data_IF_830554745107
#
_entry.id   IF_830554745107
#
_cell.length_a   1.000
_cell.length_b   1.000
_cell.length_c   1.000
_cell.angle_alpha   90.00
_cell.angle_beta   90.00
_cell.angle_gamma   90.00
#
_symmetry.space_group_name_H-M   'P 1'
#
loop_
_entity.id
_entity.type
_entity.pdbx_description
1 polymer ?
#
# COMPACT_ATOMS: atom_id res chain seq x y z
N UNK A 1 18.63 8.74 21.82
CA UNK A 1 18.27 8.12 20.83
C UNK A 1 17.26 8.44 19.65
N UNK A 2 17.77 8.54 18.75
CA UNK A 2 16.86 9.16 17.70
C UNK A 2 15.38 8.70 17.20
N UNK A 3 14.36 9.50 17.48
CA UNK A 3 13.13 9.10 17.49
C UNK A 3 12.49 8.44 16.20
N UNK A 4 11.69 7.34 15.82
CA UNK A 4 11.27 6.64 14.49
C UNK A 4 11.37 7.74 13.45
N UNK A 5 10.59 8.42 13.78
CA UNK A 5 9.93 9.36 12.84
C UNK A 5 11.24 10.51 11.94
N UNK A 6 12.18 10.26 12.66
CA UNK A 6 13.39 11.33 12.68
C UNK A 6 14.15 10.41 11.26
N UNK A 7 14.42 9.05 11.55
CA UNK A 7 14.91 7.92 10.53
C UNK A 7 14.34 7.81 9.41
N UNK A 8 13.19 7.48 9.57
CA UNK A 8 11.81 7.46 8.57
C UNK A 8 11.63 8.25 7.70
N UNK A 9 12.02 9.72 7.86
CA UNK A 9 12.05 10.71 7.52
C UNK A 9 13.73 10.72 6.90
N UNK A 10 14.71 10.37 7.40
CA UNK A 10 15.91 10.39 7.09
C UNK A 10 15.57 9.62 5.72
N UNK A 11 15.35 8.21 5.82
CA UNK A 11 15.55 7.50 4.70
C UNK A 11 14.39 7.39 3.84
N UNK A 12 13.42 8.28 3.89
CA UNK A 12 12.59 8.80 2.63
C UNK A 12 13.24 10.06 2.23
N UNK A 13 14.12 10.65 2.55
CA UNK A 13 14.76 11.61 2.18
C UNK A 13 15.90 11.43 1.19
N UNK A 14 17.01 10.59 1.89
CA UNK A 14 18.18 10.04 1.40
C UNK A 14 17.56 9.39 -0.02
N UNK A 15 16.25 8.14 0.01
CA UNK A 15 15.44 7.33 -1.16
C UNK A 15 15.41 8.24 -2.48
N UNK A 16 14.45 9.92 -1.66
CA UNK A 16 14.06 10.81 -2.88
C UNK A 16 15.74 11.81 -3.34
N UNK A 17 16.57 11.97 -2.47
CA UNK A 17 17.97 12.43 -3.05
C UNK A 17 18.66 11.25 -4.04
N UNK A 18 18.60 10.04 -3.88
CA UNK A 18 19.07 9.00 -4.44
C UNK A 18 18.37 8.84 -6.19
N UNK A 19 17.04 8.72 -5.76
CA UNK A 19 16.13 9.36 -6.89
C UNK A 19 16.31 10.11 -8.23
N UNK A 20 16.26 11.88 -7.59
CA UNK A 20 16.69 12.69 -8.29
C UNK A 20 18.20 12.72 -8.63
N UNK A 21 18.96 12.30 -8.12
CA UNK A 21 20.65 11.75 -9.26
C UNK A 21 20.31 10.95 -9.88
N UNK A 22 20.15 10.26 -9.51
CA UNK A 22 19.69 8.63 -10.39
C UNK A 22 19.39 8.78 -11.87
N UNK A 23 18.05 9.54 -11.77
CA UNK A 23 17.22 9.96 -12.90
C UNK A 23 18.19 10.87 -14.17
N UNK A 24 19.11 11.96 -13.87
CA UNK A 24 19.66 12.47 -14.64
C UNK A 24 20.46 11.51 -15.15
N UNK A 25 21.46 10.62 -14.76
CA UNK A 25 22.40 10.05 -14.55
C UNK A 25 21.84 9.22 -15.56
N UNK A 26 20.96 7.94 -15.35
CA UNK A 26 20.33 7.35 -16.49
C UNK A 26 19.78 8.10 -17.71
N UNK A 27 19.12 9.05 -17.83
CA UNK A 27 18.87 10.02 -19.09
C UNK A 27 20.06 9.74 -19.79
N UNK A 28 20.99 10.56 -18.98
CA UNK A 28 22.50 10.95 -20.12
C UNK A 28 23.04 9.47 -20.65
N UNK A 29 22.78 8.61 -19.81
CA UNK A 29 23.22 7.38 -20.31
C UNK A 29 22.76 6.72 -21.65
N UNK A 30 21.14 7.06 -21.52
CA UNK A 30 20.11 6.54 -22.39
C UNK A 30 20.47 7.62 -23.80
N UNK A 31 20.84 8.52 -23.98
CA UNK A 31 20.92 9.24 -24.87
C UNK A 31 22.14 8.99 -25.20
N UNK A 32 23.28 9.58 -24.41
CA UNK A 32 25.13 9.47 -25.07
C UNK A 32 25.45 8.52 -25.40
N UNK A 33 24.98 7.11 -25.35
CA UNK A 33 25.93 5.95 -25.56
C UNK A 33 24.65 5.41 -26.74
N UNK A 34 23.78 5.68 -27.00
CA UNK A 34 23.56 5.32 -28.69
C UNK A 34 23.86 6.72 -29.50
N UNK A 35 23.87 7.66 -29.05
CA UNK A 35 24.98 8.80 -29.72
C UNK A 35 26.28 8.26 -30.03
N UNK A 36 26.63 8.07 -29.04
CA UNK A 36 28.21 7.65 -29.53
C UNK A 36 28.57 6.00 -30.57
N UNK A 37 27.27 4.85 -30.24
CA UNK A 37 27.34 4.00 -30.88
C UNK A 37 26.73 4.61 -32.62
N UNK A 38 26.01 5.48 -32.71
CA UNK A 38 25.78 6.14 -33.71
C UNK A 38 26.99 6.64 -34.54
N UNK A 39 27.25 7.22 -33.83
CA UNK A 39 28.78 8.81 -34.36
C UNK A 39 29.93 7.15 -35.03
N UNK A 40 30.15 6.15 -34.25
CA UNK A 40 31.12 5.32 -35.10
C UNK A 40 30.39 4.11 -35.91
N UNK A 41 29.26 4.44 -36.14
CA UNK A 41 28.70 3.60 -37.10
C UNK A 41 29.09 3.42 -38.48
N UNK A 42 29.57 2.61 -39.28
CA UNK A 42 29.59 3.16 -40.84
C UNK A 42 28.55 3.09 -41.42
N UNK A 43 27.45 4.06 -41.22
CA UNK A 43 26.21 4.56 -42.05
C UNK A 43 26.21 5.71 -42.50
N UNK A 44 25.76 5.64 -43.67
CA UNK A 44 25.15 7.13 -43.62
C UNK A 44 24.50 8.28 -43.17
N UNK A 45 24.99 9.48 -43.21
CA UNK A 45 24.45 10.14 -41.93
C UNK A 45 22.88 10.40 -41.47
N UNK A 46 22.05 10.26 -42.67
CA UNK A 46 20.55 9.82 -42.67
C UNK A 46 20.48 8.79 -41.48
N UNK A 47 20.59 7.42 -41.95
CA UNK A 47 20.72 6.54 -40.94
C UNK A 47 21.33 6.75 -39.58
N UNK A 48 22.33 7.49 -39.39
CA UNK A 48 22.78 7.53 -38.11
C UNK A 48 21.52 8.14 -36.69
N UNK A 49 20.67 8.96 -37.09
CA UNK A 49 19.59 9.59 -36.74
C UNK A 49 18.67 8.14 -36.14
N UNK A 50 18.57 6.94 -37.48
CA UNK A 50 17.61 6.33 -36.85
C UNK A 50 18.44 4.93 -36.04
N UNK A 51 19.92 5.43 -35.94
CA UNK A 51 20.22 4.25 -35.18
C UNK A 51 20.39 4.50 -33.86
N UNK A 52 20.53 5.97 -33.96
CA UNK A 52 20.60 6.39 -32.29
C UNK A 52 19.21 6.54 -31.89
N UNK A 53 17.85 6.70 -32.60
CA UNK A 53 16.81 6.40 -32.16
C UNK A 53 16.38 4.93 -31.65
N UNK A 54 16.83 4.07 -32.89
CA UNK A 54 16.46 2.83 -32.19
C UNK A 54 17.54 2.30 -30.57
N UNK A 55 18.26 2.81 -30.54
CA UNK A 55 19.28 2.52 -29.64
C UNK A 55 18.72 3.06 -28.25
N UNK A 56 18.58 4.51 -28.81
CA UNK A 56 17.80 5.38 -27.35
C UNK A 56 16.12 4.47 -26.83
N UNK A 57 15.93 3.96 -27.74
CA UNK A 57 14.25 3.24 -27.18
C UNK A 57 14.73 1.82 -26.89
N UNK A 58 15.60 0.75 -27.51
CA UNK A 58 15.96 -0.23 -26.66
C UNK A 58 16.85 0.05 -25.04
N UNK A 59 17.87 0.95 -24.67
CA UNK A 59 18.14 1.16 -23.70
C UNK A 59 16.75 1.86 -22.38
N UNK A 60 16.08 2.55 -23.53
CA UNK A 60 14.58 2.90 -22.46
C UNK A 60 13.92 2.06 -21.82
N UNK A 61 13.80 0.87 -22.64
CA UNK A 61 12.89 -0.23 -22.88
C UNK A 61 13.47 -1.19 -21.53
N UNK A 62 14.97 -1.52 -21.90
CA UNK A 62 15.91 -2.20 -21.21
C UNK A 62 15.82 -1.81 -19.76
N UNK A 63 16.45 -0.28 -19.22
CA UNK A 63 16.34 0.33 -17.80
C UNK A 63 14.73 0.09 -17.33
N UNK A 64 13.82 0.65 -18.17
CA UNK A 64 12.41 -0.08 -18.04
C UNK A 64 12.19 -1.03 -17.11
N UNK A 65 12.27 -2.39 -18.05
CA UNK A 65 12.32 -3.25 -17.67
C UNK A 65 13.17 -4.09 -16.67
N UNK A 66 14.42 -3.66 -16.83
CA UNK A 66 14.96 -4.27 -15.40
C UNK A 66 14.66 -3.35 -13.93
N UNK A 67 14.37 -1.98 -14.38
CA UNK A 67 13.58 -1.60 -12.99
C UNK A 67 12.01 -2.51 -12.76
N UNK A 68 11.22 -2.70 -13.52
CA UNK A 68 10.26 -3.46 -13.27
C UNK A 68 10.68 -4.47 -12.60
N UNK A 69 11.67 -5.54 -12.81
CA UNK A 69 12.12 -6.56 -12.37
C UNK A 69 12.49 -6.83 -11.47
N UNK A 70 13.46 -5.96 -10.79
CA UNK A 70 14.05 -5.60 -9.07
C UNK A 70 12.77 -4.62 -8.78
N UNK A 71 11.91 -4.15 -9.01
CA UNK A 71 11.14 -3.93 -8.08
C UNK A 71 10.07 -4.92 -7.18
N UNK A 72 9.53 -5.58 -8.94
CA UNK A 72 8.92 -6.96 -8.50
C UNK A 72 9.65 -8.31 -6.91
N UNK A 73 11.09 -8.25 -7.80
CA UNK A 73 11.79 -9.39 -7.15
C UNK A 73 11.77 -8.76 -5.90
N UNK A 74 12.06 -7.91 -5.04
CA UNK A 74 12.24 -7.37 -4.12
C UNK A 74 10.75 -7.09 -3.30
N UNK A 75 9.55 -7.08 -3.60
CA UNK A 75 8.42 -7.83 -3.47
C UNK A 75 7.63 -8.47 -3.33
N UNK A 76 8.77 -9.70 -3.54
CA UNK A 76 8.44 -10.98 -3.64
C UNK A 76 8.75 -11.68 -2.09
N UNK A 77 9.71 -11.11 -1.17
CA UNK A 77 10.39 -11.49 -0.37
C UNK A 77 9.37 -11.83 0.78
N UNK A 78 8.24 -11.29 1.05
CA UNK A 78 6.65 -12.60 1.70
C UNK A 78 6.65 -13.45 1.39
N UNK A 79 6.48 -13.86 -0.27
CA UNK A 79 5.89 -15.00 -0.74
C UNK A 79 5.78 -16.21 -0.17
N UNK A 80 7.46 -16.14 0.91
CA UNK A 80 7.09 -17.91 1.56
C UNK A 80 6.19 -18.09 2.47
N UNK A 81 6.20 -16.74 3.21
CA UNK A 81 5.49 -16.65 4.89
C UNK A 81 4.61 -16.50 4.60
N UNK A 82 4.00 -15.95 3.59
CA UNK A 82 2.05 -15.71 3.05
C UNK A 82 1.89 -17.40 2.99
N UNK A 83 2.57 -18.01 1.93
CA UNK A 83 2.21 -19.28 1.20
C UNK A 83 2.08 -20.19 2.24
N UNK A 84 2.87 -19.88 3.30
CA UNK A 84 2.99 -21.03 5.07
C UNK A 84 1.97 -20.92 5.14
N UNK A 85 0.97 -19.77 5.57
CA UNK A 85 -0.14 -19.39 5.87
C UNK A 85 -1.05 -19.97 4.84
N UNK A 86 -1.32 -19.95 4.06
CA UNK A 86 -2.16 -20.59 2.87
C UNK A 86 -2.42 -18.88 1.75
N UNK A 87 -1.92 -17.75 1.93
CA UNK A 87 -2.42 -17.16 0.54
C UNK A 87 -1.30 -17.12 -0.30
N UNK A 88 -2.09 -16.44 -1.16
CA UNK A 88 -1.54 -16.71 -2.56
C UNK A 88 -1.42 -15.14 -3.04
N UNK A 89 -0.10 -15.22 -3.50
CA UNK A 89 0.97 -14.17 -3.95
C UNK A 89 0.57 -13.68 -5.48
N UNK A 90 0.03 -12.24 -5.93
CA UNK A 90 0.04 -11.53 -7.46
C UNK A 90 0.57 -10.27 -7.10
N UNK A 91 1.29 -10.13 -8.51
CA UNK A 91 2.01 -8.78 -8.68
C UNK A 91 0.81 -8.10 -9.86
N UNK A 92 0.37 -6.69 -9.29
CA UNK A 92 -0.05 -6.25 -10.68
C UNK A 92 0.54 -5.24 -11.32
N UNK A 93 1.03 -4.37 -10.37
CA UNK A 93 2.30 -3.57 -9.91
C UNK A 93 3.34 -3.61 -9.25
N UNK A 94 4.47 -3.10 -9.75
CA UNK A 94 6.23 -3.38 -9.29
C UNK A 94 5.89 -2.82 -8.06
N UNK A 95 5.83 -1.83 -7.65
CA UNK A 95 5.89 -1.98 -6.30
C UNK A 95 4.74 -1.94 -5.16
N UNK A 96 3.93 -2.92 -5.54
CA UNK A 96 2.88 -3.35 -4.62
C UNK A 96 2.30 -5.07 -4.86
N UNK A 97 3.01 -5.57 -4.08
CA UNK A 97 2.35 -7.20 -3.81
C UNK A 97 0.62 -7.27 -3.04
N UNK A 98 0.40 -7.77 -3.73
CA UNK A 98 -0.72 -8.63 -3.27
C UNK A 98 -1.33 -10.08 -2.88
N UNK A 99 -1.69 -10.64 -1.84
CA UNK A 99 -1.67 -11.98 -1.28
C UNK A 99 -3.56 -11.82 -0.78
N UNK A 100 -4.13 -13.36 -1.54
CA UNK A 100 -5.42 -13.52 -1.08
C UNK A 100 -5.67 -14.82 -0.95
N UNK A 101 -6.66 -15.50 0.12
CA UNK A 101 -6.79 -16.55 0.46
C UNK A 101 -7.85 -16.89 1.55
N UNK A 102 -7.81 -17.80 2.49
CA UNK A 102 -9.17 -17.65 3.43
C UNK A 102 -7.99 -18.54 4.80
N UNK A 103 -7.97 -17.17 5.79
CA UNK A 103 -7.69 -17.74 7.39
C UNK A 103 -8.69 -17.77 7.90
N UNK A 104 -8.61 -19.20 8.59
CA UNK A 104 -9.74 -19.98 9.10
C UNK A 104 -11.09 -20.47 8.03
N UNK A 105 -11.99 -19.57 8.53
CA UNK A 105 -13.29 -19.66 7.98
C UNK A 105 -13.33 -18.46 7.22
N UNK A 106 -13.06 -17.20 7.22
CA UNK A 106 -12.96 -15.99 6.49
C UNK A 106 -11.88 -15.80 5.01
N UNK A 107 -12.70 -15.02 4.34
CA UNK A 107 -11.50 -14.33 3.24
C UNK A 107 -10.40 -13.36 3.83
N UNK A 108 -9.14 -13.40 3.73
CA UNK A 108 -8.06 -12.72 4.12
C UNK A 108 -6.89 -12.18 2.77
N UNK A 109 -6.75 -11.10 3.29
CA UNK A 109 -6.18 -10.35 2.33
C UNK A 109 -4.70 -9.29 2.57
N UNK A 110 -4.08 -9.61 1.86
CA UNK A 110 -2.58 -8.68 2.52
C UNK A 110 -1.78 -8.00 1.11
N UNK A 111 -1.48 -6.42 1.18
CA UNK A 111 -0.57 -5.85 0.72
C UNK A 111 0.59 -5.32 1.08
N UNK A 112 1.93 -5.76 0.38
CA UNK A 112 2.70 -4.74 0.92
C UNK A 112 3.18 -3.50 -0.10
N UNK A 113 3.33 -2.44 0.31
CA UNK A 113 4.00 -1.59 -0.85
C UNK A 113 5.07 -1.22 -0.07
N UNK A 114 6.56 -1.12 -1.12
CA UNK A 114 7.90 -1.93 -0.71
C UNK A 114 7.83 0.01 -0.84
N UNK A 115 7.24 1.59 -1.60
CA UNK A 115 6.80 3.04 -0.80
C UNK A 115 6.76 2.78 0.16
N UNK A 116 7.52 2.99 1.20
CA UNK A 116 7.05 3.33 2.41
C UNK A 116 7.02 2.25 3.70
N UNK A 117 7.69 0.85 3.15
CA UNK A 117 7.20 -0.56 3.83
C UNK A 117 6.34 -0.33 4.80
N UNK A 118 4.98 -0.43 3.72
CA UNK A 118 4.08 -0.85 4.03
C UNK A 118 3.33 -1.95 4.05
N UNK A 119 2.55 -2.78 4.91
CA UNK A 119 2.38 -4.34 4.91
C UNK A 119 0.50 -3.67 5.64
N UNK A 120 -0.44 -4.38 4.55
CA UNK A 120 -1.54 -4.54 5.76
C UNK A 120 -2.33 -5.59 5.69
N UNK A 121 -2.88 -6.15 6.62
CA UNK A 121 -3.13 -7.43 6.76
C UNK A 121 -4.97 -7.10 6.67
N UNK A 122 -5.87 -7.81 6.21
CA UNK A 122 -7.43 -7.20 6.34
C UNK A 122 -7.92 -9.09 6.68
N UNK A 123 -9.16 -9.14 7.56
CA UNK A 123 -9.83 -10.43 7.54
C UNK A 123 -11.32 -9.98 7.06
N UNK A 124 -11.97 -10.34 6.20
CA UNK A 124 -13.21 -9.86 5.64
C UNK A 124 -14.37 -10.34 6.69
N UNK A 125 -14.93 -9.20 7.25
CA UNK A 125 -16.20 -9.53 8.15
C UNK A 125 -17.22 -8.50 7.80
N UNK A 126 -18.34 -8.77 8.49
CA UNK A 126 -19.38 -7.50 8.38
C UNK A 126 -19.44 -6.83 8.91
N UNK A 127 -19.09 -5.58 9.32
CA UNK A 127 -19.09 -4.88 10.49
C UNK A 127 -18.89 -3.79 9.72
N UNK A 128 -20.12 -3.18 10.27
CA UNK A 128 -21.09 -2.19 9.81
C UNK A 128 -20.14 -0.66 10.60
N UNK A 129 -19.75 -0.84 10.84
CA UNK A 129 -18.87 0.46 11.43
C UNK A 129 -17.46 0.96 11.47
N UNK A 130 -16.89 1.99 12.14
CA UNK A 130 -15.42 2.66 11.89
C UNK A 130 -14.99 2.54 12.97
N UNK A 131 -13.57 1.95 13.25
CA UNK A 131 -12.86 2.36 14.79
C UNK A 131 -11.48 2.26 14.13
N UNK A 132 -10.66 2.84 14.95
CA UNK A 132 -9.09 3.13 15.00
C UNK A 132 -8.80 2.97 16.66
N UNK A 133 -7.31 1.93 16.10
CA UNK A 133 -7.04 1.59 17.35
C UNK A 133 -4.89 2.16 17.05
N UNK A 134 -4.39 2.40 18.13
CA UNK A 134 -2.97 2.73 17.77
C UNK A 134 -2.87 2.65 19.41
N UNK A 135 -1.18 2.56 19.12
CA UNK A 135 -0.37 2.80 20.34
C UNK A 135 0.29 4.66 20.51
N UNK A 136 -0.10 5.10 19.27
CA UNK A 136 0.80 6.42 19.07
C UNK A 136 0.16 7.41 18.16
N UNK A 137 0.24 8.59 18.92
CA UNK A 137 -0.21 9.63 18.21
C UNK A 137 0.76 9.93 16.14
N UNK A 138 0.06 9.51 15.71
CA UNK A 138 1.10 9.82 13.89
C UNK A 138 0.23 10.56 12.79
N UNK A 139 1.52 11.72 12.33
CA UNK A 139 0.64 12.56 11.49
C UNK A 139 0.01 12.05 10.55
N UNK A 140 0.20 10.81 9.97
CA UNK A 140 -0.52 10.39 8.42
C UNK A 140 -2.57 9.46 9.19
N UNK A 141 -2.45 9.79 10.64
CA UNK A 141 -3.54 9.12 10.48
C UNK A 141 -4.50 10.03 10.84
N UNK A 142 -4.72 11.49 10.58
CA UNK A 142 -5.14 12.40 10.47
C UNK A 142 -6.64 12.09 9.95
N UNK A 143 -6.63 11.55 8.36
CA UNK A 143 -7.55 10.97 7.47
C UNK A 143 -8.52 10.02 7.47
N UNK A 144 -7.81 9.06 8.71
CA UNK A 144 -8.46 8.09 9.64
C UNK A 144 -9.47 8.20 10.45
N UNK A 145 -9.09 9.64 11.14
CA UNK A 145 -9.67 9.65 12.45
C UNK A 145 -11.18 10.90 12.04
N UNK A 146 -11.10 11.49 11.06
CA UNK A 146 -12.05 12.06 10.32
C UNK A 146 -13.36 11.53 10.55
N UNK A 147 -14.49 12.00 11.59
CA UNK A 147 -15.80 11.63 11.46
C UNK A 147 -15.69 10.42 12.55
N UNK A 148 -14.20 9.90 13.36
CA UNK A 148 -14.70 9.68 14.32
C UNK A 148 -14.52 10.27 16.34
N UNK A 149 -14.95 9.44 17.10
CA UNK A 149 -15.42 10.23 18.00
C UNK A 149 -14.37 9.33 19.27
N UNK A 150 -13.96 10.24 19.68
CA UNK A 150 -12.49 9.27 20.93
C UNK A 150 -12.96 8.77 21.70
N UNK A 151 -12.40 7.64 22.25
CA UNK A 151 -12.86 6.64 23.11
C UNK A 151 -11.81 7.01 24.98
N UNK A 152 -12.44 7.97 25.27
CA UNK A 152 -11.13 8.49 26.08
C UNK A 152 -11.58 7.56 27.29
N UNK A 153 -12.48 6.57 28.00
CA UNK A 153 -12.35 5.14 28.86
C UNK A 153 -12.25 3.93 27.91
N UNK A 154 -11.20 3.18 27.91
CA UNK A 154 -11.26 1.84 27.35
C UNK A 154 -12.22 0.94 28.30
N UNK A 155 -13.38 -0.06 28.19
CA UNK A 155 -13.76 -0.83 28.86
C UNK A 155 -12.30 -1.98 29.99
N UNK A 156 -11.34 -2.57 28.99
CA UNK A 156 -10.20 -2.98 29.72
C UNK A 156 -9.17 -2.33 30.31
N UNK A 157 -8.47 -2.33 31.64
CA UNK A 157 -7.29 -1.44 31.69
C UNK A 157 -6.01 -1.81 30.82
N UNK A 158 -5.65 -3.27 30.56
CA UNK A 158 -4.82 -3.28 29.68
C UNK A 158 -4.84 -2.13 28.43
N UNK A 159 -5.90 -1.64 28.02
CA UNK A 159 -6.13 -1.04 26.90
C UNK A 159 -5.29 0.67 26.92
N UNK A 160 -5.22 0.95 28.45
CA UNK A 160 -4.54 2.28 28.63
C UNK A 160 -3.29 2.84 27.77
N UNK A 161 -3.66 3.77 27.24
CA UNK A 161 -2.27 4.08 26.67
C UNK A 161 -3.04 4.33 24.81
N UNK A 162 -3.51 3.39 24.86
CA UNK A 162 -4.13 3.29 23.18
C UNK A 162 -4.92 4.42 22.77
N UNK A 163 -4.47 4.84 21.75
CA UNK A 163 -5.14 6.51 21.24
C UNK A 163 -6.66 5.30 20.62
N UNK A 164 -7.64 5.49 20.71
CA UNK A 164 -9.09 4.41 20.05
C UNK A 164 -9.99 5.99 20.04
N UNK A 165 -10.71 5.62 18.69
CA UNK A 165 -11.61 6.34 18.19
C UNK A 165 -12.65 5.42 17.29
N UNK A 166 -13.87 6.23 17.00
CA UNK A 166 -14.91 5.18 16.69
C UNK A 166 -16.20 6.13 16.23
N UNK A 167 -16.54 5.69 15.03
CA UNK A 167 -17.95 6.22 14.81
C UNK A 167 -19.51 6.09 16.05
N UNK A 168 -19.03 4.45 16.30
CA UNK A 168 -20.27 3.84 17.43
C UNK A 168 -19.37 3.53 18.77
N UNK A 169 -19.36 4.76 18.97
CA UNK A 169 -18.74 4.22 20.68
C UNK A 169 -18.83 3.61 21.33
N UNK A 170 -20.30 2.84 21.99
CA UNK A 170 -21.29 2.18 22.31
C UNK A 170 -20.92 0.80 22.09
N UNK A 171 -20.88 0.84 20.59
CA UNK A 171 -20.75 -0.77 19.71
C UNK A 171 -19.14 -1.20 20.26
N UNK A 172 -18.21 0.10 19.84
CA UNK A 172 -17.20 -0.35 20.37
C UNK A 172 -16.43 -0.87 22.06
N UNK A 173 -17.01 0.08 22.58
CA UNK A 173 -16.73 -0.05 23.79
C UNK A 173 -17.20 -2.05 24.22
N UNK A 174 -18.75 -2.35 23.83
CA UNK A 174 -19.17 -3.96 24.20
C UNK A 174 -18.20 -4.81 23.21
N UNK A 175 -17.10 -4.19 21.87
CA UNK A 175 -16.30 -5.20 20.94
C UNK A 175 -15.00 -5.16 22.03
N UNK A 176 -14.48 -4.55 22.52
CA UNK A 176 -13.19 -3.90 23.42
C UNK A 176 -13.54 -4.62 24.66
N UNK A 177 -14.80 -5.24 25.11
CA UNK A 177 -15.11 -6.13 26.26
C UNK A 177 -15.23 -7.38 26.21
N UNK A 178 -14.88 -7.76 25.08
CA UNK A 178 -15.10 -8.85 24.69
C UNK A 178 -13.53 -9.93 24.99
N UNK A 179 -13.72 -11.57 25.89
CA UNK A 179 -12.33 -11.65 26.23
C UNK A 179 -11.15 -11.56 24.83
N UNK A 180 -10.03 -11.83 25.20
CA UNK A 180 -8.83 -12.16 24.43
C UNK A 180 -8.97 -10.47 23.60
N UNK A 181 -9.57 -9.77 23.26
CA UNK A 181 -9.50 -8.49 22.41
C UNK A 181 -8.52 -7.62 22.66
N UNK A 182 -8.26 -7.36 23.87
CA UNK A 182 -7.64 -6.07 24.56
C UNK A 182 -6.21 -6.85 24.28
N UNK A 183 -6.01 -8.57 24.79
CA UNK A 183 -4.65 -9.31 24.12
C UNK A 183 -4.30 -8.59 23.11
N UNK A 184 -5.03 -9.89 22.19
CA UNK A 184 -5.20 -9.04 20.61
C UNK A 184 -4.45 -7.49 19.95
N UNK A 185 -5.29 -6.69 20.08
CA UNK A 185 -4.99 -5.31 20.29
C UNK A 185 -3.97 -4.99 20.94
N UNK A 186 -2.88 -5.50 21.92
CA UNK A 186 -1.95 -5.19 22.36
C UNK A 186 -0.67 -5.80 21.18
N UNK A 187 -1.16 -7.05 21.17
CA UNK A 187 -0.20 -8.03 20.58
C UNK A 187 0.16 -7.34 18.77
N UNK A 188 -1.22 -7.05 18.26
CA UNK A 188 -0.97 -6.36 17.20
C UNK A 188 -0.67 -5.07 17.13
N UNK A 189 -0.64 -3.93 18.25
CA UNK A 189 0.08 -2.76 18.41
C UNK A 189 1.30 -2.50 18.93
N UNK A 190 1.57 -3.54 19.69
CA UNK A 190 3.10 -3.58 20.13
C UNK A 190 3.82 -3.75 18.98
N UNK A 191 5.11 -2.87 19.03
CA UNK A 191 6.47 -3.11 18.22
C UNK A 191 7.40 -3.06 19.55
N UNK A 192 8.22 -4.57 19.70
CA UNK A 192 9.45 -4.43 20.83
C UNK A 192 10.26 -3.97 20.07
N UNK A 193 10.69 -3.67 18.66
CA UNK A 193 11.64 -2.75 18.11
C UNK A 193 11.65 -1.13 18.12
N UNK A 194 10.55 -0.68 18.23
CA UNK A 194 10.28 0.38 18.60
C UNK A 194 10.19 1.42 16.95
N UNK A 195 10.37 0.53 16.09
CA UNK A 195 10.47 1.24 14.78
C UNK A 195 9.76 1.45 14.16
N UNK A 196 8.86 0.46 13.73
CA UNK A 196 7.47 0.29 13.06
C UNK A 196 6.25 1.59 13.81
N UNK A 197 5.40 1.64 13.00
CA UNK A 197 4.47 1.97 13.21
C UNK A 197 3.17 1.66 12.77
N UNK A 198 2.05 1.20 13.89
CA UNK A 198 1.56 0.45 13.79
C UNK A 198 -0.56 0.66 14.22
N UNK A 199 -1.43 0.07 13.24
CA UNK A 199 -2.53 0.95 13.46
C UNK A 199 -3.66 -0.60 13.25
N UNK A 200 -4.95 -0.51 14.22
CA UNK A 200 -6.14 -1.76 13.66
C UNK A 200 -6.87 -0.38 13.40
N UNK A 201 -7.51 -1.23 11.97
CA UNK A 201 -8.70 -0.23 11.99
C UNK A 201 -10.11 -1.93 11.43
N UNK A 202 -11.24 -1.46 12.13
CA UNK A 202 -12.42 -2.24 12.09
C UNK A 202 -12.78 -0.86 10.93
N UNK A 203 -13.27 -1.74 9.88
CA UNK A 203 -14.10 -1.05 8.49
C UNK A 203 -15.51 -1.68 8.22
N UNK A 204 -16.14 -1.05 7.30
CA UNK A 204 -17.33 -1.65 6.90
C UNK A 204 -16.42 -3.02 5.94
N UNK A 205 -17.47 -4.33 6.47
CA UNK A 205 -16.80 -5.25 5.77
C UNK A 205 -15.16 -5.85 6.24
N UNK A 206 -14.76 -5.13 6.76
CA UNK A 206 -13.04 -6.06 7.32
C UNK A 206 -12.72 -5.26 8.35
N UNK A 207 -11.66 -6.23 9.32
CA UNK A 207 -10.62 -5.85 10.34
C UNK A 207 -9.35 -5.77 9.64
N UNK A 208 -8.74 -4.46 9.76
CA UNK A 208 -7.23 -4.84 9.14
C UNK A 208 -6.00 -4.33 10.04
N UNK A 209 -5.02 -4.71 9.99
CA UNK A 209 -3.82 -4.14 10.70
C UNK A 209 -2.94 -3.16 9.79
N UNK A 210 -2.55 -2.20 9.49
CA UNK A 210 -1.52 -1.51 8.81
C UNK A 210 -0.09 -1.22 9.76
N UNK A 211 0.92 -1.65 9.22
CA UNK A 211 2.25 -1.62 9.44
C UNK A 211 2.97 -0.44 9.09
N UNK A 212 3.52 -0.15 9.13
CA UNK A 212 4.71 1.42 8.48
C UNK A 212 6.19 0.94 8.53
N UNK A 213 7.18 1.01 7.44
CA UNK A 213 8.22 0.71 7.80
C UNK A 213 8.90 -0.40 8.54
N UNK A 214 7.93 -1.45 8.03
CA UNK A 214 8.26 -3.00 8.33
C UNK A 214 9.51 -3.29 7.39
N UNK A 215 10.34 -4.04 8.44
CA UNK A 215 11.33 -4.91 8.02
C UNK A 215 10.57 -6.05 6.99
N UNK A 216 10.88 -6.25 6.41
CA UNK A 216 9.64 -7.64 5.54
C UNK A 216 10.30 -9.33 6.11
N UNK A 217 11.76 -9.24 6.15
CA UNK A 217 12.41 -10.29 6.80
C UNK A 217 11.99 -10.76 8.49
N UNK A 218 11.99 -9.28 8.97
CA UNK A 218 11.23 -10.02 10.12
C UNK A 218 9.65 -9.90 10.59
N UNK A 219 9.04 -9.33 9.85
CA UNK A 219 7.99 -9.22 9.36
C UNK A 219 7.42 -10.38 9.00
N UNK A 220 7.56 -11.38 8.22
CA UNK A 220 7.28 -12.72 7.35
C UNK A 220 6.86 -13.50 9.14
N UNK A 221 7.77 -14.08 10.04
CA UNK A 221 7.60 -14.53 11.29
C UNK A 221 6.44 -14.62 12.12
N UNK A 222 5.99 -13.57 11.86
CA UNK A 222 4.97 -12.79 12.78
C UNK A 222 3.47 -12.91 12.08
N UNK A 223 3.40 -13.37 10.67
CA UNK A 223 1.75 -13.31 10.05
C UNK A 223 0.74 -13.88 10.80
N UNK A 224 1.42 -15.55 11.07
CA UNK A 224 -0.01 -16.18 11.12
C UNK A 224 -0.58 -16.04 12.69
N UNK A 225 0.38 -15.15 13.60
CA UNK A 225 -0.03 -14.75 15.07
C UNK A 225 -0.85 -13.39 14.65
N UNK A 226 -0.14 -12.56 13.59
CA UNK A 226 -1.04 -11.05 13.86
C UNK A 226 -2.50 -11.50 12.98
N UNK A 227 -2.56 -12.16 11.88
CA UNK A 227 -3.55 -12.78 11.41
C UNK A 227 -5.03 -13.66 12.82
N UNK A 228 -4.42 -14.36 13.58
CA UNK A 228 -4.85 -15.14 14.60
C UNK A 228 -5.58 -14.27 16.16
N UNK A 229 -4.88 -12.92 15.69
CA UNK A 229 -5.01 -11.65 16.78
C UNK A 229 -6.14 -10.89 16.18
N UNK A 230 -6.29 -10.91 14.66
CA UNK A 230 -7.44 -10.27 13.75
C UNK A 230 -8.52 -11.01 13.66
N UNK A 231 -8.55 -12.22 13.86
CA UNK A 231 -9.60 -13.40 14.16
C UNK A 231 -10.28 -13.37 15.07
N UNK A 232 -9.83 -13.04 16.25
CA UNK A 232 -10.11 -12.72 17.86
C UNK A 232 -10.56 -11.42 17.61
N UNK A 233 -10.82 -10.50 17.00
CA UNK A 233 -11.37 -8.88 17.13
C UNK A 233 -12.27 -9.40 16.03
N UNK A 234 -12.47 -9.55 14.99
CA UNK A 234 -13.75 -10.36 13.52
C UNK A 234 -14.83 -10.72 14.54
N UNK A 235 -14.08 -11.72 15.08
CA UNK A 235 -15.16 -12.55 16.12
C UNK A 235 -15.81 -12.08 17.10
N UNK A 236 -15.46 -11.14 17.78
CA UNK A 236 -15.41 -9.70 18.38
C UNK A 236 -16.85 -8.98 17.80
N UNK A 237 -15.86 -8.51 16.97
CA UNK A 237 -17.21 -7.35 16.52
C UNK A 237 -18.34 -8.46 15.93
N UNK A 238 -18.46 -9.81 15.27
CA UNK A 238 -19.66 -10.52 15.23
C UNK A 238 -20.42 -10.90 16.44
N UNK A 239 -19.91 -11.00 17.52
CA UNK A 239 -20.77 -11.17 18.72
C UNK A 239 -20.95 -10.11 18.89
N UNK A 240 -20.50 -8.97 18.96
CA UNK A 240 -21.38 -7.69 19.21
C UNK A 240 -22.66 -7.05 18.52
N UNK A 241 -22.66 -7.64 17.68
CA UNK A 241 -23.72 -7.33 16.70
C UNK A 241 -24.02 -6.56 15.84
N UNK A 242 -24.88 -6.02 15.60
CA UNK A 242 -24.83 -4.84 14.69
C UNK A 242 -24.85 -3.37 15.03
N UNK A 243 -23.67 -2.49 15.15
CA UNK A 243 -23.75 -1.11 15.71
C UNK A 243 -25.00 -0.24 15.21
N UNK A 244 -25.27 0.69 15.65
CA UNK A 244 -26.58 1.57 16.01
C UNK A 244 -26.29 2.13 14.87
N UNK A 245 -25.20 3.07 14.79
CA UNK A 245 -25.38 3.69 13.24
C UNK A 245 -24.53 2.74 12.34
N UNK A 246 -24.89 2.22 11.46
CA UNK A 246 -24.69 1.52 10.09
C UNK A 246 -23.89 2.43 9.32
N UNK A 247 -22.97 2.15 8.89
CA UNK A 247 -21.42 2.56 7.71
C UNK A 247 -21.55 1.21 6.41
N UNK A 248 -21.85 2.04 5.66
CA UNK A 248 -21.80 0.96 4.42
C UNK A 248 -20.87 1.00 3.77
N UNK A 249 -20.09 -0.02 3.42
CA UNK A 249 -18.80 -0.03 2.15
C UNK A 249 -19.17 0.59 0.83
N UNK A 250 -18.59 1.83 0.79
CA UNK A 250 -18.49 1.93 -0.32
C UNK A 250 -17.77 1.00 -1.77
N UNK A 251 -18.23 1.49 -2.94
CA UNK A 251 -18.34 0.53 -4.27
C UNK A 251 -16.97 0.88 -4.44
N UNK A 252 -16.55 1.80 -4.20
CA UNK A 252 -14.40 2.10 -4.41
C UNK A 252 -13.66 1.76 -3.10
N UNK A 253 -14.06 1.36 -1.97
CA UNK A 253 -13.78 1.28 -0.28
C UNK A 253 -13.89 -0.53 -0.79
N UNK A 254 -14.87 -0.87 -1.47
CA UNK A 254 -14.59 -2.56 -1.61
C UNK A 254 -13.69 -3.27 -2.64
N UNK A 255 -13.78 -2.53 -3.76
CA UNK A 255 -12.72 -2.83 -4.39
C UNK A 255 -11.28 -2.28 -4.04
N UNK A 256 -10.79 -1.12 -3.33
CA UNK A 256 -9.52 -1.54 -2.85
C UNK A 256 -9.23 -1.85 -1.78
N UNK A 257 -10.03 -2.64 -1.22
CA UNK A 257 -10.07 -3.98 -0.07
C UNK A 257 -9.81 -5.43 -1.09
N UNK A 258 -10.22 -5.88 -1.92
CA UNK A 258 -10.22 -6.84 -2.73
C UNK A 258 -9.36 -6.67 -3.76
N UNK A 259 -8.81 -5.70 -4.13
CA UNK A 259 -7.56 -5.70 -5.24
C UNK A 259 -7.38 -4.42 -5.14
N UNK A 260 -6.21 -3.38 -4.25
CA UNK A 260 -5.59 -2.24 -4.41
C UNK A 260 -5.19 -1.92 -5.57
N UNK A 261 -3.82 -2.84 -6.09
CA UNK A 261 -3.26 -2.80 -7.38
C UNK A 261 -4.32 -2.58 -8.38
N UNK A 262 -5.65 -3.54 -8.49
CA UNK A 262 -6.51 -3.07 -9.35
C UNK A 262 -7.11 -1.95 -9.64
N UNK A 263 -7.69 -1.98 -8.13
CA UNK A 263 -8.43 -0.48 -8.47
C UNK A 263 -7.44 0.74 -8.50
N UNK A 264 -6.29 0.80 -7.96
CA UNK A 264 -5.23 1.58 -8.56
C UNK A 264 -4.84 1.97 -10.24
N UNK A 265 -5.00 1.13 -10.75
CA UNK A 265 -4.54 0.61 -12.27
C UNK A 265 -5.66 0.94 -12.86
N UNK A 266 -6.71 0.88 -12.55
CA UNK A 266 -7.98 1.30 -12.95
C UNK A 266 -8.27 2.96 -13.19
N UNK A 267 -8.08 3.52 -11.63
CA UNK A 267 -7.93 4.49 -11.28
C UNK A 267 -6.66 5.77 -12.27
N UNK A 268 -5.85 5.08 -12.54
CA UNK A 268 -4.65 5.61 -13.25
C UNK A 268 -5.16 5.07 -14.27
N UNK A 269 -5.20 4.92 -15.30
CA UNK A 269 -6.03 4.30 -16.72
C UNK A 269 -6.77 5.55 -16.97
N UNK A 270 -7.95 5.16 -15.85
CA UNK A 270 -8.42 6.31 -16.97
C UNK A 270 -8.44 7.69 -16.33
N UNK A 271 -7.69 8.18 -15.09
CA UNK A 271 -6.94 9.31 -14.92
C UNK A 271 -5.99 9.75 -16.47
N UNK A 272 -5.59 8.61 -17.24
CA UNK A 272 -4.78 9.11 -18.04
C UNK A 272 -5.23 9.34 -19.23
N UNK A 273 -6.52 8.15 -19.15
CA UNK A 273 -7.74 8.48 -20.76
C UNK A 273 -8.17 10.53 -20.75
N UNK A 274 -8.86 10.56 -19.44
CA UNK A 274 -9.00 11.91 -19.25
C UNK A 274 -8.28 13.17 -19.95
N UNK A 275 -7.10 12.88 -19.35
CA UNK A 275 -5.99 14.04 -19.69
C UNK A 275 -5.48 13.36 -21.65
N UNK A 276 -5.73 11.99 -22.06
CA UNK A 276 -4.71 12.30 -23.54
C UNK A 276 -6.41 12.25 -24.48
N UNK A 277 -7.55 12.10 -24.06
CA UNK A 277 -8.45 11.90 -25.20
C UNK A 277 -8.40 13.64 -25.76
N UNK A 278 -8.75 14.19 -24.30
CA UNK A 278 -8.42 15.97 -25.10
C UNK A 278 -7.75 16.40 -25.54
N UNK A 279 -6.07 15.79 -25.29
CA UNK A 279 -5.04 16.14 -26.26
C UNK A 279 -5.25 15.58 -27.62
N UNK A 280 -5.21 14.39 -27.78
CA UNK A 280 -5.62 13.87 -28.86
C UNK A 280 -6.64 14.60 -29.79
N UNK A 281 -7.85 14.80 -29.59
CA UNK A 281 -8.68 15.55 -30.57
C UNK A 281 -8.13 17.29 -30.61
N UNK A 282 -7.76 17.59 -29.31
CA UNK A 282 -7.28 19.35 -30.03
C UNK A 282 -6.01 19.20 -30.56
N UNK A 283 -5.50 18.20 -30.79
CA UNK A 283 -3.96 18.06 -31.96
C UNK A 283 -4.60 17.60 -33.27
N UNK A 284 -5.62 16.44 -33.53
CA UNK A 284 -6.48 16.37 -34.74
C UNK A 284 -7.15 17.52 -35.19
N UNK A 285 -7.79 18.49 -34.19
CA UNK A 285 -8.67 19.56 -34.46
C UNK A 285 -7.22 20.93 -34.84
N UNK A 286 -6.32 20.91 -34.38
CA UNK A 286 -5.65 21.97 -34.83
C UNK A 286 -5.17 21.64 -36.18
N UNK A 287 -4.52 20.00 -36.69
CA UNK A 287 -4.21 19.47 -37.69
C UNK A 287 -5.45 19.62 -38.77
N UNK A 288 -6.18 19.38 -38.77
CA UNK A 288 -7.41 19.86 -39.73
C UNK A 288 -7.70 21.09 -40.10
N UNK A 289 -7.27 22.01 -39.14
CA UNK A 289 -7.39 23.38 -39.46
C UNK A 289 -6.19 23.96 -40.13
N UNK A 290 -4.80 23.39 -39.68
CA UNK A 290 -4.00 23.93 -40.51
C UNK A 290 -3.99 23.56 -41.91
N UNK A 291 -4.84 22.32 -42.73
CA UNK A 291 -5.02 22.10 -43.91
C UNK A 291 -5.67 22.67 -44.73
N UNK A 292 -6.44 23.86 -44.06
CA UNK A 292 -7.34 24.56 -44.84
C UNK A 292 -6.76 26.01 -44.91
#
# INVERSE_FOLDING_TARGET
MAHPVARAAGRSLLATVLTILLVPIVAVVILLVPAGIAAIAPVEDDLRVVVWAIGAAFFTFAFGAAAIAFAVFRTNVLDPSFSAIGLRGRSLMPNLREWSGTFGARPAYATYARRGGVLELALEEDVGTRASFSAQATVGRVRELIGLTPLATPPDPRLRGLIMAASDTAWTSTVLGQPGVAEALRQLLEDASGREVRWVLVRPGCVKITRRWIDPDAAGATLGEQLRALDVIATACRAAGRPAQRVEEGAIERAFRRSPSGAGLVLVVGMLATMLVPAIVLTVVMVVLSLH
#
